data_IF_867350621885
#
_entry.id   IF_867350621885
#
_cell.length_a   1.000
_cell.length_b   1.000
_cell.length_c   1.000
_cell.angle_alpha   90.00
_cell.angle_beta   90.00
_cell.angle_gamma   90.00
#
_symmetry.space_group_name_H-M   'P 1'
#
loop_
_entity.id
_entity.type
_entity.pdbx_description
1 polymer ?
#
# COMPACT_ATOMS: atom_id res chain seq x y z
N UNK A 1 4.29 -15.66 5.40
CA UNK A 1 5.27 -16.35 4.45
C UNK A 1 6.36 -15.86 4.37
N UNK A 2 7.75 -16.72 4.12
CA UNK A 2 8.53 -16.68 4.86
C UNK A 2 9.50 -16.71 3.74
N UNK A 3 10.05 -15.11 2.77
CA UNK A 3 10.49 -15.22 1.52
C UNK A 3 12.14 -15.79 1.32
N UNK A 4 12.77 -16.25 2.81
CA UNK A 4 13.91 -16.95 2.80
C UNK A 4 13.74 -18.38 2.56
N UNK A 5 12.74 -18.62 1.86
CA UNK A 5 12.40 -20.14 2.05
C UNK A 5 11.93 -20.63 0.09
N UNK A 6 12.36 -21.01 -0.49
CA UNK A 6 12.36 -21.32 -2.01
C UNK A 6 10.47 -21.47 -1.99
N UNK A 7 10.25 -22.34 -1.41
CA UNK A 7 9.10 -23.13 -1.46
C UNK A 7 7.48 -22.09 -1.09
N UNK A 8 7.68 -21.39 -0.26
CA UNK A 8 7.12 -20.07 -0.44
C UNK A 8 7.08 -18.90 -1.43
N UNK A 9 8.54 -18.75 -1.80
CA UNK A 9 8.55 -17.52 -2.96
C UNK A 9 8.24 -17.84 -4.51
N UNK A 10 8.30 -19.69 -4.74
CA UNK A 10 7.42 -20.36 -5.70
C UNK A 10 6.03 -20.52 -5.73
N UNK A 11 5.60 -20.39 -4.23
CA UNK A 11 3.91 -20.24 -3.89
C UNK A 11 3.27 -18.99 -3.62
N UNK A 12 4.38 -17.83 -4.15
CA UNK A 12 3.75 -16.52 -4.31
C UNK A 12 3.58 -16.30 -5.97
N UNK A 13 5.01 -16.69 -6.48
CA UNK A 13 5.33 -15.92 -7.89
C UNK A 13 4.43 -16.73 -8.70
N UNK A 14 4.71 -18.29 -8.51
CA UNK A 14 4.00 -18.93 -9.59
C UNK A 14 2.79 -18.42 -9.25
N UNK A 15 2.28 -18.28 -8.44
CA UNK A 15 0.27 -17.72 -8.27
C UNK A 15 0.36 -16.49 -8.94
N UNK A 16 1.31 -15.67 -9.30
CA UNK A 16 1.08 -14.29 -10.32
C UNK A 16 1.23 -14.75 -11.57
N UNK A 17 1.89 -15.55 -12.03
CA UNK A 17 1.77 -16.51 -13.10
C UNK A 17 0.46 -16.97 -13.72
N UNK A 18 0.54 -17.84 -12.80
CA UNK A 18 -0.83 -18.86 -12.82
C UNK A 18 -2.59 -18.62 -12.23
N UNK A 19 -2.73 -17.04 -11.52
CA UNK A 19 -3.88 -16.75 -11.29
C UNK A 19 -5.02 -16.05 -12.13
N UNK A 20 -4.66 -15.89 -13.34
CA UNK A 20 -5.71 -15.18 -14.32
C UNK A 20 -6.64 -14.11 -13.55
N UNK A 21 -5.96 -13.64 -12.80
CA UNK A 21 -6.35 -12.04 -12.02
C UNK A 21 -5.56 -10.98 -12.78
N UNK A 22 -6.28 -9.60 -12.69
CA UNK A 22 -5.90 -8.58 -13.47
C UNK A 22 -4.80 -7.81 -12.71
N UNK A 23 -4.76 -8.39 -11.17
CA UNK A 23 -4.00 -7.61 -10.46
C UNK A 23 -3.84 -8.57 -9.08
N UNK A 24 -2.82 -8.54 -8.31
CA UNK A 24 -2.37 -9.14 -7.35
C UNK A 24 -1.31 -8.30 -6.58
N UNK A 25 -2.04 -8.33 -5.14
CA UNK A 25 -1.32 -7.28 -3.89
C UNK A 25 -0.12 -8.35 -3.39
N UNK A 26 0.92 -8.07 -3.08
CA UNK A 26 1.87 -8.97 -2.37
C UNK A 26 1.81 -7.74 -1.23
N UNK A 27 1.24 -8.16 0.13
CA UNK A 27 1.72 -7.46 1.40
C UNK A 27 2.89 -7.94 1.87
N UNK A 28 4.06 -6.96 2.55
CA UNK A 28 5.33 -7.19 2.80
C UNK A 28 5.14 -6.65 3.77
N UNK A 29 5.49 -7.37 5.56
CA UNK A 29 6.01 -7.11 6.54
C UNK A 29 6.60 -5.96 6.77
N UNK A 30 6.58 -5.38 7.63
CA UNK A 30 7.43 -3.84 7.63
C UNK A 30 9.31 -4.23 8.12
N UNK A 31 10.33 -3.86 7.55
CA UNK A 31 11.61 -3.55 7.42
C UNK A 31 11.96 -5.03 6.62
N UNK A 32 11.08 -5.39 5.54
CA UNK A 32 11.81 -6.23 4.65
C UNK A 32 11.70 -5.85 3.33
N UNK A 33 11.40 -4.85 2.78
CA UNK A 33 11.34 -4.12 1.93
C UNK A 33 12.54 -4.32 1.33
N UNK A 34 13.68 -3.88 1.51
CA UNK A 34 14.75 -4.24 0.95
C UNK A 34 15.41 -5.04 0.60
N UNK A 35 15.18 -6.26 1.11
CA UNK A 35 15.59 -7.64 1.58
C UNK A 35 14.50 -8.31 -0.03
N UNK A 36 13.15 -8.27 0.13
CA UNK A 36 12.36 -8.06 -0.95
C UNK A 36 12.70 -7.84 -2.33
N UNK A 37 12.74 -6.66 -2.20
CA UNK A 37 13.77 -6.33 -3.76
C UNK A 37 14.95 -6.87 -4.29
N UNK A 38 15.89 -7.04 -3.72
CA UNK A 38 17.07 -7.73 -3.84
C UNK A 38 16.32 -9.13 -4.01
N UNK A 39 15.56 -10.06 -3.33
CA UNK A 39 14.98 -11.17 -4.16
C UNK A 39 14.86 -10.94 -5.26
N UNK A 40 14.17 -10.29 -5.44
CA UNK A 40 13.41 -9.67 -6.64
C UNK A 40 13.84 -9.85 -7.75
N UNK A 41 14.82 -8.97 -7.45
CA UNK A 41 16.25 -8.96 -8.52
C UNK A 41 16.77 -10.09 -9.14
N UNK A 42 17.46 -11.13 -7.75
CA UNK A 42 18.01 -12.34 -8.06
C UNK A 42 17.53 -12.83 -8.41
N UNK A 43 15.86 -13.22 -8.52
CA UNK A 43 14.96 -13.76 -9.30
C UNK A 43 14.32 -13.50 -10.69
N UNK A 44 14.69 -12.50 -11.14
CA UNK A 44 14.26 -12.05 -12.45
C UNK A 44 12.87 -11.23 -12.24
N UNK A 45 12.51 -10.88 -11.10
CA UNK A 45 11.07 -10.61 -11.07
C UNK A 45 10.99 -9.01 -11.66
N UNK A 46 12.20 -8.15 -11.21
CA UNK A 46 12.20 -6.90 -11.81
C UNK A 46 11.96 -6.67 -12.80
N UNK A 47 13.64 -7.37 -13.58
CA UNK A 47 13.85 -7.65 -15.09
C UNK A 47 12.87 -7.80 -15.86
N UNK A 48 11.62 -8.75 -15.62
CA UNK A 48 10.54 -9.17 -16.21
C UNK A 48 9.45 -8.14 -16.54
N UNK A 49 9.58 -7.14 -15.00
CA UNK A 49 8.81 -6.01 -15.03
C UNK A 49 9.52 -4.81 -16.08
N UNK A 50 10.85 -4.69 -16.14
CA UNK A 50 11.79 -3.74 -16.75
C UNK A 50 11.50 -4.18 -18.41
N UNK A 51 11.22 -5.49 -18.59
CA UNK A 51 10.81 -6.10 -20.16
C UNK A 51 9.46 -5.93 -21.05
N UNK A 52 8.58 -5.47 -19.69
CA UNK A 52 6.84 -5.25 -20.16
C UNK A 52 6.00 -6.32 -19.98
N UNK A 53 6.86 -7.15 -19.06
CA UNK A 53 5.59 -8.62 -18.93
C UNK A 53 4.76 -8.13 -18.53
N UNK A 54 4.69 -7.79 -17.17
CA UNK A 54 3.63 -6.95 -16.30
C UNK A 54 4.37 -5.57 -15.89
N UNK A 55 3.15 -4.96 -14.94
CA UNK A 55 3.08 -3.81 -14.56
C UNK A 55 4.04 -4.00 -12.59
N UNK A 56 5.01 -3.44 -12.49
CA UNK A 56 5.37 -3.65 -11.08
C UNK A 56 5.30 -2.27 -10.49
N UNK A 57 4.36 -1.92 -9.65
CA UNK A 57 3.79 -0.97 -8.62
C UNK A 57 4.47 -1.29 -7.00
N UNK A 58 5.13 0.12 -6.71
CA UNK A 58 5.38 -0.16 -5.04
C UNK A 58 4.38 0.66 -4.15
N UNK A 59 3.73 0.64 -3.72
CA UNK A 59 3.07 1.51 -2.22
C UNK A 59 3.96 0.82 -1.06
N UNK A 60 4.91 2.34 -1.02
CA UNK A 60 5.83 2.43 0.12
C UNK A 60 5.23 3.27 1.58
N UNK A 61 4.49 2.55 2.16
CA UNK A 61 3.92 3.31 3.19
C UNK A 61 4.84 3.63 4.32
N UNK A 62 4.83 5.08 4.73
CA UNK A 62 5.94 5.79 5.38
C UNK A 62 5.41 6.32 6.57
N UNK A 63 5.82 6.04 7.75
CA UNK A 63 5.06 6.65 9.24
C UNK A 63 5.75 7.69 9.66
N UNK A 64 5.52 8.91 10.26
CA UNK A 64 6.06 9.48 10.88
C UNK A 64 7.49 9.37 11.85
N UNK A 65 8.42 9.01 11.35
CA UNK A 65 9.41 8.80 11.74
C UNK A 65 10.73 8.36 10.85
N UNK A 66 12.01 9.10 11.32
CA UNK A 66 13.18 8.86 10.72
C UNK A 66 13.30 7.79 10.01
N UNK A 67 13.52 6.51 10.54
CA UNK A 67 13.26 4.94 9.80
C UNK A 67 13.19 5.04 9.20
N UNK A 68 11.41 5.42 9.43
CA UNK A 68 10.71 5.00 7.71
C UNK A 68 11.41 5.93 6.98
N UNK A 69 11.95 6.46 6.87
CA UNK A 69 12.94 7.71 5.61
C UNK A 69 14.12 6.96 5.04
N UNK A 70 14.47 6.14 6.29
CA UNK A 70 15.89 5.32 6.01
C UNK A 70 15.84 4.54 4.54
N UNK A 71 14.85 3.40 4.96
CA UNK A 71 14.79 2.58 3.98
C UNK A 71 14.84 3.13 2.46
N UNK A 72 13.84 3.89 2.40
CA UNK A 72 13.89 4.91 0.70
C UNK A 72 15.47 5.11 -0.19
N UNK A 73 16.27 5.76 0.64
CA UNK A 73 17.78 5.60 0.28
C UNK A 73 18.35 4.14 -0.47
N UNK A 74 17.79 2.54 0.47
CA UNK A 74 18.02 1.42 -0.26
C UNK A 74 17.59 1.04 -0.58
N UNK A 75 16.72 1.64 -1.31
CA UNK A 75 15.56 0.99 -2.10
C UNK A 75 15.57 1.46 -3.91
N UNK A 76 15.93 2.88 -3.80
CA UNK A 76 16.21 3.49 -5.14
C UNK A 76 17.25 2.96 -6.21
N UNK A 77 17.68 1.99 -5.94
CA UNK A 77 18.10 1.33 -6.60
C UNK A 77 17.24 0.34 -7.45
N UNK A 78 16.43 -0.15 -7.43
CA UNK A 78 15.48 -1.17 -7.21
C UNK A 78 14.07 -0.59 -8.22
N UNK A 79 14.11 0.18 -8.16
CA UNK A 79 12.81 0.97 -8.81
C UNK A 79 12.86 1.60 -10.00
N UNK A 80 13.96 1.42 -10.70
CA UNK A 80 13.97 1.46 -12.36
C UNK A 80 13.32 0.44 -12.86
N UNK A 81 12.41 0.99 -13.98
CA UNK A 81 11.07 0.13 -14.51
C UNK A 81 9.52 0.19 -13.31
N UNK A 82 9.51 0.52 -12.13
CA UNK A 82 8.75 0.35 -11.38
C UNK A 82 7.99 1.76 -11.01
N UNK A 83 6.69 1.59 -10.88
CA UNK A 83 5.77 2.33 -10.38
C UNK A 83 5.90 2.44 -9.17
N UNK A 84 6.84 3.75 -8.63
CA UNK A 84 6.77 4.01 -6.96
C UNK A 84 6.02 5.11 -6.50
N UNK A 85 4.81 4.55 -6.00
CA UNK A 85 4.13 5.61 -4.66
C UNK A 85 4.81 5.49 -3.07
N UNK A 86 4.62 6.47 -2.72
CA UNK A 86 4.72 7.02 -1.33
C UNK A 86 3.25 7.34 -0.91
N UNK A 87 2.84 5.96 -0.05
CA UNK A 87 1.79 6.88 1.05
C UNK A 87 2.36 7.23 2.46
N UNK A 88 2.40 8.43 2.75
CA UNK A 88 2.23 9.13 4.10
C UNK A 88 1.20 8.65 5.32
N UNK A 89 1.72 7.68 6.10
CA UNK A 89 0.84 7.20 7.01
C UNK A 89 0.79 7.86 7.94
N UNK A 90 -0.17 9.11 8.27
CA UNK A 90 -0.28 10.10 9.77
C UNK A 90 -1.01 9.30 10.63
N UNK A 91 -0.83 8.08 11.17
CA UNK A 91 -1.44 7.18 12.13
C UNK A 91 -1.55 7.91 13.71
N UNK A 92 -0.61 9.10 13.67
CA UNK A 92 -0.88 9.90 14.97
C UNK A 92 -0.58 11.56 14.37
N UNK A 93 -0.90 12.49 15.68
CA UNK A 93 -1.59 13.85 15.25
C UNK A 93 -0.04 14.28 15.12
N UNK A 94 0.41 14.44 14.41
CA UNK A 94 2.03 14.66 13.91
C UNK A 94 2.52 15.58 12.50
N UNK A 95 3.07 16.66 12.98
CA UNK A 95 3.54 17.76 11.55
C UNK A 95 4.62 17.27 10.98
N UNK A 96 5.14 15.65 11.20
CA UNK A 96 6.11 14.73 11.08
C UNK A 96 6.83 15.59 9.63
N UNK A 97 5.90 15.41 8.59
CA UNK A 97 5.64 15.05 6.91
C UNK A 97 5.64 16.83 6.71
N UNK A 98 5.43 17.75 7.50
CA UNK A 98 5.48 19.16 7.59
C UNK A 98 7.17 20.20 8.01
N UNK A 99 7.16 19.28 9.25
CA UNK A 99 8.53 20.55 9.71
C UNK A 99 9.80 20.34 9.56
N UNK A 100 9.79 19.36 8.65
CA UNK A 100 11.26 18.93 8.01
C UNK A 100 11.09 18.54 6.73
N UNK A 101 10.73 19.46 6.00
CA UNK A 101 11.27 19.82 4.39
C UNK A 101 11.78 19.12 4.11
N UNK A 102 13.49 19.90 4.56
CA UNK A 102 14.96 19.47 4.11
C UNK A 102 14.93 18.10 4.13
N UNK A 103 15.15 17.37 5.51
CA UNK A 103 15.15 15.93 5.41
C UNK A 103 14.34 15.06 4.62
N UNK A 104 12.92 15.81 4.60
CA UNK A 104 12.22 14.71 3.63
C UNK A 104 12.58 14.68 2.45
N UNK A 105 12.99 15.97 1.62
CA UNK A 105 13.21 16.38 0.06
C UNK A 105 14.58 15.38 -0.03
N UNK A 106 15.40 15.28 0.52
CA UNK A 106 16.74 14.57 0.70
C UNK A 106 16.88 13.36 0.37
N UNK A 107 16.25 12.47 0.75
CA UNK A 107 15.56 11.04 0.70
C UNK A 107 14.63 10.83 -0.63
N UNK A 108 13.76 11.48 -0.82
CA UNK A 108 13.35 11.89 -2.56
C UNK A 108 14.11 12.27 -3.38
N UNK A 109 15.06 13.30 -3.22
CA UNK A 109 15.85 13.94 -4.43
C UNK A 109 16.37 12.36 -4.69
N UNK A 110 16.48 11.31 -4.37
CA UNK A 110 17.43 10.15 -4.89
C UNK A 110 16.63 8.95 -5.90
N UNK A 111 14.88 9.55 -5.93
CA UNK A 111 13.84 8.89 -6.67
C UNK A 111 13.79 9.87 -7.46
N UNK A 112 13.66 9.34 -9.17
CA UNK A 112 12.56 10.35 -9.57
C UNK A 112 11.33 9.78 -9.89
N UNK A 113 10.64 10.72 -10.08
CA UNK A 113 9.19 10.37 -10.31
C UNK A 113 8.29 9.93 -9.60
N UNK A 114 8.75 10.37 -8.21
CA UNK A 114 7.68 9.75 -7.22
C UNK A 114 6.51 10.10 -7.25
N UNK A 115 5.25 9.84 -6.80
CA UNK A 115 3.98 10.11 -6.72
C UNK A 115 3.89 9.67 -5.06
N UNK A 116 3.12 10.74 -4.63
CA UNK A 116 2.78 10.82 -2.98
C UNK A 116 0.97 10.61 -3.08
N UNK A 117 0.25 9.81 -1.81
CA UNK A 117 -0.30 9.75 -1.09
C UNK A 117 -0.39 10.27 0.26
N UNK A 118 -1.92 10.49 0.83
CA UNK A 118 -2.10 10.90 1.97
C UNK A 118 -2.96 10.08 2.95
N UNK A 119 -2.18 9.20 3.87
CA UNK A 119 -3.68 8.40 4.73
C UNK A 119 -3.90 9.11 5.63
N UNK A 120 -4.70 9.69 5.72
CA UNK A 120 -5.58 10.25 7.24
C UNK A 120 -5.33 9.52 8.58
N UNK A 121 -4.88 10.01 9.22
CA UNK A 121 -5.57 9.64 10.69
C UNK A 121 -7.19 9.35 10.97
N UNK A 122 -7.74 7.76 10.65
CA UNK A 122 -8.91 7.24 11.59
C UNK A 122 -9.01 7.86 12.54
N UNK A 123 -9.86 8.32 13.40
CA UNK A 123 -10.63 8.57 14.31
C UNK A 123 -10.11 7.07 15.25
N UNK A 124 -9.47 7.13 16.31
CA UNK A 124 -9.39 6.29 17.37
C UNK A 124 -10.14 5.33 17.90
N UNK A 125 -11.42 5.86 18.16
CA UNK A 125 -12.86 5.06 18.88
C UNK A 125 -13.43 4.30 17.44
N UNK A 126 -13.27 5.02 16.41
CA UNK A 126 -13.41 4.04 15.16
C UNK A 126 -12.51 2.89 14.54
N UNK A 127 -11.58 3.19 14.70
CA UNK A 127 -10.15 2.18 14.34
C UNK A 127 -10.53 1.08 15.48
N UNK A 128 -10.31 1.38 16.48
CA UNK A 128 -10.92 0.72 17.47
C UNK A 128 -12.22 -0.60 17.78
N UNK A 129 -13.27 0.30 17.30
CA UNK A 129 -14.24 -0.21 16.78
C UNK A 129 -13.99 -1.33 15.53
N UNK A 130 -13.25 -1.02 14.61
CA UNK A 130 -13.43 -2.21 13.70
C UNK A 130 -12.88 -3.11 13.74
N UNK A 131 -11.46 -2.81 14.55
CA UNK A 131 -10.19 -4.19 14.86
C UNK A 131 -11.40 -4.78 15.80
N UNK A 132 -11.83 -4.41 16.80
CA UNK A 132 -13.01 -5.00 17.80
C UNK A 132 -14.07 -5.87 17.10
N UNK A 133 -14.15 -5.12 15.70
CA UNK A 133 -15.48 -5.70 15.53
C UNK A 133 -14.82 -7.37 14.11
N UNK A 134 -13.37 -7.48 14.13
CA UNK A 134 -13.08 -8.02 12.90
C UNK A 134 -13.57 -8.35 11.69
N UNK A 135 -14.31 -6.96 11.13
CA UNK A 135 -14.66 -6.59 10.05
C UNK A 135 -13.97 -6.12 9.11
N UNK A 136 -14.50 -6.15 7.30
CA UNK A 136 -13.89 -5.00 6.37
C UNK A 136 -14.58 -3.61 7.18
N UNK A 137 -13.64 -2.61 6.40
CA UNK A 137 -13.95 -1.40 6.40
C UNK A 137 -15.61 -1.11 5.77
N UNK A 138 -15.69 -2.01 5.08
CA UNK A 138 -17.02 -1.84 3.96
C UNK A 138 -18.24 -2.23 5.21
N UNK A 139 -17.76 -3.55 5.64
CA UNK A 139 -19.05 -4.35 6.51
C UNK A 139 -19.00 -3.69 7.39
N UNK A 140 -17.93 -2.89 8.06
CA UNK A 140 -18.12 -1.52 9.25
C UNK A 140 -19.65 -0.48 8.92
N UNK A 141 -19.32 -0.02 8.03
CA UNK A 141 -19.81 0.95 7.30
C UNK A 141 -21.38 0.81 6.69
N UNK A 142 -21.54 -0.66 6.39
CA UNK A 142 -22.77 -0.84 5.73
C UNK A 142 -23.66 -1.44 6.82
N UNK A 143 -22.55 -1.62 8.38
CA UNK A 143 -23.16 -2.26 9.72
C UNK A 143 -23.53 -3.81 9.56
N UNK A 144 -22.95 -4.67 8.59
CA UNK A 144 -23.00 -6.08 8.50
C UNK A 144 -21.92 -6.14 9.71
N UNK A 145 -22.40 -7.55 10.31
CA UNK A 145 -21.51 -8.50 11.29
C UNK A 145 -20.59 -9.34 10.61
N UNK A 146 -19.42 -10.08 10.87
CA UNK A 146 -18.56 -10.81 10.56
C UNK A 146 -19.28 -12.39 10.55
N UNK A 147 -20.57 -12.87 10.72
CA UNK A 147 -21.68 -13.83 10.61
C UNK A 147 -22.44 -13.49 9.54
N UNK A 148 -22.30 -12.23 8.73
CA UNK A 148 -23.05 -11.54 7.89
C UNK A 148 -24.59 -10.82 8.04
N UNK A 149 -24.72 -10.60 9.17
CA UNK A 149 -26.07 -10.16 10.01
C UNK A 149 -25.87 -9.21 10.20
N UNK A 150 -27.05 -8.46 10.31
CA UNK A 150 -27.05 -7.37 10.76
C UNK A 150 -26.21 -6.38 11.98
N UNK A 151 -24.97 -5.60 11.84
CA UNK A 151 -24.04 -5.21 12.73
C UNK A 151 -24.93 -4.31 13.71
N UNK A 152 -24.11 -3.82 15.12
CA UNK A 152 -24.91 -3.39 16.53
C UNK A 152 -23.82 -1.78 16.21
N UNK A 153 -23.42 -1.38 15.27
CA UNK A 153 -21.67 -0.51 15.09
C UNK A 153 -22.63 0.96 14.76
N UNK A 154 -21.97 2.07 16.30
CA UNK A 154 -22.61 3.20 16.10
C UNK A 154 -22.66 3.86 14.93
N UNK A 155 -23.66 4.75 14.64
CA UNK A 155 -24.16 5.27 13.28
C UNK A 155 -22.92 6.35 13.02
N UNK A 156 -22.46 7.10 14.36
CA UNK A 156 -21.65 8.34 14.31
C UNK A 156 -20.19 7.57 14.04
N UNK A 157 -19.68 6.60 14.67
CA UNK A 157 -18.48 6.18 14.41
C UNK A 157 -18.20 5.57 12.69
N UNK A 158 -19.75 4.79 12.04
CA UNK A 158 -19.49 4.37 10.38
C UNK A 158 -19.21 5.73 9.79
N UNK A 159 -19.91 6.37 10.55
CA UNK A 159 -19.89 8.10 9.38
C UNK A 159 -18.59 8.49 9.78
N UNK A 160 -17.56 8.29 10.44
CA UNK A 160 -15.79 8.81 10.62
C UNK A 160 -15.46 7.77 9.41
N UNK A 161 -15.32 6.42 9.53
CA UNK A 161 -14.80 5.82 8.48
C UNK A 161 -15.15 5.60 7.28
N UNK A 162 -16.24 6.00 6.85
CA UNK A 162 -16.80 6.90 5.59
C UNK A 162 -16.44 7.66 5.07
N UNK A 163 -16.08 8.91 5.97
CA UNK A 163 -15.50 9.73 5.47
C UNK A 163 -13.79 9.74 5.51
N UNK A 164 -13.31 8.92 6.33
CA UNK A 164 -11.81 8.34 6.17
C UNK A 164 -11.56 7.69 4.60
N UNK A 165 -12.45 6.42 4.58
CA UNK A 165 -12.32 5.77 3.11
C UNK A 165 -12.65 7.11 2.41
N UNK A 166 -13.27 7.41 2.10
CA UNK A 166 -13.24 8.65 1.38
C UNK A 166 -12.15 9.37 0.58
N UNK A 167 -11.55 9.94 1.50
CA UNK A 167 -10.50 10.66 1.46
C UNK A 167 -9.49 9.95 0.77
N UNK A 168 -9.68 8.65 1.06
CA UNK A 168 -8.57 7.46 0.76
C UNK A 168 -8.27 7.46 -0.83
N UNK A 169 -9.78 7.36 -0.92
CA UNK A 169 -10.50 6.82 -2.49
C UNK A 169 -10.02 8.30 -3.36
N UNK A 170 -9.96 9.46 -2.92
CA UNK A 170 -9.83 10.38 -3.61
C UNK A 170 -8.25 10.55 -3.91
N UNK A 171 -7.48 10.18 -2.65
CA UNK A 171 -5.98 10.49 -3.00
C UNK A 171 -5.63 9.01 -4.08
N UNK A 172 -6.14 8.11 -3.97
CA UNK A 172 -5.86 6.95 -5.05
C UNK A 172 -6.27 7.03 -6.14
N UNK A 173 -7.65 7.75 -6.32
CA UNK A 173 -7.63 8.39 -7.77
C UNK A 173 -6.66 9.06 -8.60
N UNK A 174 -5.95 9.88 -8.12
CA UNK A 174 -5.35 10.68 -8.58
C UNK A 174 -3.65 9.50 -8.78
N UNK A 175 -3.44 8.28 -8.21
CA UNK A 175 -2.46 7.67 -8.63
C UNK A 175 -2.52 6.59 -10.15
N UNK A 176 -1.75 6.92 -11.00
CA UNK A 176 -1.42 6.60 -12.68
C UNK A 176 -1.80 5.14 -12.27
N UNK A 177 -1.06 4.55 -12.06
CA UNK A 177 -1.01 3.32 -12.30
C UNK A 177 -2.42 2.54 -12.01
N UNK A 178 -3.10 3.24 -11.06
CA UNK A 178 -4.71 2.75 -10.77
C UNK A 178 -5.50 2.77 -11.67
N UNK A 179 -5.33 3.98 -12.15
CA UNK A 179 -5.99 4.22 -13.14
C UNK A 179 -5.94 3.68 -14.48
N UNK A 180 -4.92 3.35 -14.83
CA UNK A 180 -4.55 2.39 -15.88
C UNK A 180 -5.05 0.92 -15.76
N UNK A 181 -5.04 0.57 -14.58
CA UNK A 181 -5.86 -0.89 -14.42
C UNK A 181 -7.15 -0.69 -14.27
N UNK A 182 -8.02 0.26 -13.36
CA UNK A 182 -9.30 0.57 -13.96
C UNK A 182 -9.74 0.92 -14.86
N UNK A 183 -9.20 1.48 -16.13
CA UNK A 183 -9.60 1.99 -17.05
C UNK A 183 -9.58 0.39 -18.56
N UNK A 184 -8.57 -0.06 -17.97
CA UNK A 184 -8.12 -1.32 -18.99
C UNK A 184 -9.00 -2.59 -18.66
N UNK A 185 -9.38 -2.28 -17.29
CA UNK A 185 -10.67 -3.57 -17.27
C UNK A 185 -12.37 -3.43 -17.78
N UNK A 186 -12.05 -1.94 -18.42
CA UNK A 186 -13.54 -1.83 -19.42
C UNK A 186 -13.45 -2.04 -20.59
N UNK A 187 -12.57 -3.12 -20.73
CA UNK A 187 -12.41 -3.11 -22.64
C UNK A 187 -12.56 -4.51 -22.97
N UNK A 188 -12.50 -5.51 -21.86
CA UNK A 188 -12.59 -7.05 -22.13
C UNK A 188 -14.41 -7.60 -21.60
#
# INVERSE_FOLDING_TARGET
VDLGNVAHQMRILDTMETANVPVTIVDLKAGNLSYSLDLFERIGVLEAARNGMFTLGLFHVVGPSIASLDEIGEIAKYLAGMQYVVARNSINETNFFEWDEATYRKYFSQIAKTQEINVPKLNEMAYEQVDVAGVTFKDFIDNRAADGSQGKFSFVLRGYVRKWCSEIDAEFAHVKMLQDVLSGGRQS
#
